data_IF_244672940435
#
_entry.id   IF_244672940435
#
_cell.length_a   1.000
_cell.length_b   1.000
_cell.length_c   1.000
_cell.angle_alpha   90.00
_cell.angle_beta   90.00
_cell.angle_gamma   90.00
#
_symmetry.space_group_name_H-M   'P 1'
#
loop_
_entity.id
_entity.type
_entity.pdbx_description
1 polymer ?
#
# COMPACT_ATOMS: atom_id res chain seq x y z
N UNK A 1 -14.02 11.46 6.96
CA UNK A 1 -13.68 11.44 6.38
C UNK A 1 -13.04 10.44 5.13
N UNK A 2 -13.85 9.83 4.01
CA UNK A 2 -13.32 9.10 3.43
C UNK A 2 -12.22 9.26 2.39
N UNK A 3 -11.47 8.99 3.07
CA UNK A 3 -10.30 9.57 1.70
C UNK A 3 -10.96 8.62 0.24
N UNK A 4 -11.18 9.23 -0.78
CA UNK A 4 -11.42 8.55 -2.02
C UNK A 4 -10.39 8.61 -2.69
N UNK A 5 -9.73 7.69 -2.64
CA UNK A 5 -8.52 7.56 -3.86
C UNK A 5 -8.89 6.80 -5.11
N UNK A 6 -8.12 7.20 -5.90
CA UNK A 6 -8.07 6.98 -7.39
C UNK A 6 -7.69 5.33 -7.58
N UNK A 7 -9.00 5.05 -8.48
CA UNK A 7 -8.56 3.27 -9.32
C UNK A 7 -6.80 3.42 -9.16
N UNK A 8 -6.32 1.91 -8.45
CA UNK A 8 -4.80 1.83 -9.18
C UNK A 8 -4.42 1.70 -10.10
N UNK A 9 -5.82 1.57 -11.04
CA UNK A 9 -5.31 1.32 -13.05
C UNK A 9 -4.60 2.73 -13.14
N UNK A 10 -5.55 3.80 -12.37
CA UNK A 10 -5.59 5.26 -12.96
C UNK A 10 -4.10 5.98 -12.02
N UNK A 11 -3.47 5.19 -11.35
CA UNK A 11 -2.97 5.70 -10.25
C UNK A 11 -1.13 5.51 -11.07
N UNK A 12 -0.91 7.43 -11.39
CA UNK A 12 0.46 7.31 -12.17
C UNK A 12 1.62 7.44 -11.56
N UNK A 13 1.48 6.96 -9.98
CA UNK A 13 2.48 7.29 -8.78
C UNK A 13 3.08 5.38 -9.23
N UNK A 14 4.08 5.30 -8.62
CA UNK A 14 4.64 4.27 -8.72
C UNK A 14 4.87 3.10 -7.00
N UNK A 15 4.41 4.99 -6.32
CA UNK A 15 4.45 4.24 -4.71
C UNK A 15 3.16 5.80 -4.28
N UNK A 16 2.60 4.75 -3.64
CA UNK A 16 1.57 5.08 -2.45
C UNK A 16 1.30 5.03 -0.87
N UNK A 17 1.09 6.03 -0.28
CA UNK A 17 1.18 6.00 0.78
C UNK A 17 0.39 4.66 1.88
N UNK A 18 0.84 5.01 3.31
CA UNK A 18 0.48 3.83 3.68
C UNK A 18 -1.18 3.37 3.95
N UNK A 19 -1.72 5.27 3.98
CA UNK A 19 -3.45 4.88 3.58
C UNK A 19 -4.17 4.68 2.98
N UNK A 20 -3.46 5.13 1.23
CA UNK A 20 -4.02 4.42 0.32
C UNK A 20 -3.62 3.06 -0.13
N UNK A 21 -2.24 2.21 0.51
CA UNK A 21 -2.20 0.90 -0.26
C UNK A 21 -3.25 0.21 0.75
N UNK A 22 -3.57 0.77 2.01
CA UNK A 22 -4.56 0.12 2.98
C UNK A 22 -6.00 0.24 2.77
N UNK A 23 -6.50 1.76 2.06
CA UNK A 23 -7.58 1.38 0.98
C UNK A 23 -8.22 0.42 0.01
N UNK A 24 -6.91 0.38 -0.54
CA UNK A 24 -6.66 -0.84 -1.97
C UNK A 24 -6.96 -2.40 -1.60
N UNK A 25 -6.15 -2.81 -0.24
CA UNK A 25 -6.39 -3.95 0.00
C UNK A 25 -7.55 -3.90 1.09
N UNK A 26 -8.26 -3.30 0.68
CA UNK A 26 -9.77 -3.24 2.10
C UNK A 26 -8.68 -3.50 3.32
N UNK A 27 -7.81 -2.94 3.53
CA UNK A 27 -7.21 -2.97 5.38
C UNK A 27 -7.23 -2.01 6.13
N UNK A 28 -7.18 -1.84 7.10
CA UNK A 28 -6.94 -1.04 7.86
C UNK A 28 -4.80 -0.23 8.07
N UNK A 29 -4.60 1.21 8.14
CA UNK A 29 -3.23 1.15 8.08
C UNK A 29 -2.91 1.34 9.03
N UNK A 30 -3.13 1.14 10.12
CA UNK A 30 -2.42 -0.16 10.98
C UNK A 30 -1.80 -1.38 10.78
N UNK A 31 -2.46 -2.14 10.11
CA UNK A 31 -1.98 -3.22 9.50
C UNK A 31 -0.82 -3.28 8.64
N UNK A 32 -0.96 -2.16 7.78
CA UNK A 32 -0.33 -2.22 7.04
C UNK A 32 1.31 -1.54 7.50
N UNK A 33 1.41 -0.58 8.63
CA UNK A 33 2.38 -0.85 9.21
C UNK A 33 2.90 -1.65 10.19
N UNK A 34 2.12 -2.44 10.73
CA UNK A 34 2.28 -3.99 11.37
C UNK A 34 3.05 -4.96 10.50
N UNK A 35 2.92 -4.70 9.35
CA UNK A 35 3.71 -5.32 7.97
C UNK A 35 5.04 -4.99 7.42
N UNK A 36 4.91 -3.34 7.78
CA UNK A 36 6.07 -3.11 7.99
C UNK A 36 7.35 -2.93 8.64
N UNK A 37 6.78 -2.75 10.21
CA UNK A 37 7.32 -3.42 11.45
C UNK A 37 7.96 -4.70 11.54
N UNK A 38 6.91 -5.34 11.06
CA UNK A 38 7.21 -7.11 11.24
C UNK A 38 7.67 -7.86 10.44
N UNK A 39 8.09 -7.20 9.21
CA UNK A 39 8.55 -7.73 7.76
C UNK A 39 7.68 -8.88 6.79
N UNK A 40 6.56 -9.69 8.29
CA UNK A 40 5.97 -10.41 7.71
C UNK A 40 4.84 -10.21 7.11
N UNK A 41 4.40 -9.27 5.93
CA UNK A 41 3.42 -9.11 5.34
C UNK A 41 3.78 -9.45 3.67
N UNK A 42 2.91 -9.54 2.95
CA UNK A 42 2.72 -10.06 1.57
C UNK A 42 3.38 -8.85 0.63
N UNK A 43 3.27 -7.55 1.24
CA UNK A 43 3.79 -6.77 0.49
C UNK A 43 5.05 -5.86 1.63
N UNK A 44 5.88 -5.45 1.05
CA UNK A 44 7.17 -4.59 1.45
C UNK A 44 6.95 -3.25 1.12
N UNK A 45 7.32 -2.33 2.46
CA UNK A 45 7.12 -0.75 2.04
C UNK A 45 8.92 -0.69 1.99
N UNK A 46 8.82 0.60 0.76
CA UNK A 46 10.31 1.47 0.51
C UNK A 46 10.29 2.44 1.74
N UNK A 47 11.73 2.69 2.14
CA UNK A 47 11.51 4.00 3.01
C UNK A 47 11.93 5.03 2.19
N UNK A 48 11.43 6.23 1.99
CA UNK A 48 11.43 7.44 1.55
C UNK A 48 11.61 8.44 2.25
N UNK A 49 12.77 9.05 2.47
CA UNK A 49 12.67 10.40 3.52
C UNK A 49 11.91 9.78 4.73
N UNK A 50 12.27 9.03 5.43
CA UNK A 50 11.49 8.45 6.10
C UNK A 50 9.90 8.51 6.73
N UNK A 51 9.46 8.17 5.20
CA UNK A 51 8.09 7.96 5.28
C UNK A 51 8.17 6.05 4.46
N UNK A 52 6.79 5.46 4.82
CA UNK A 52 6.51 4.50 4.23
C UNK A 52 5.98 4.47 3.14
N UNK A 53 6.53 4.01 1.91
CA UNK A 53 5.69 4.08 0.39
C UNK A 53 5.56 2.46 -0.03
N UNK A 54 5.00 2.54 -0.71
CA UNK A 54 4.31 1.12 -1.01
C UNK A 54 4.12 1.10 -2.21
N UNK A 55 4.25 0.08 -2.87
CA UNK A 55 4.35 -0.29 -4.66
C UNK A 55 3.13 -0.68 -5.10
N UNK A 56 2.42 0.41 -6.00
CA UNK A 56 1.57 0.06 -6.35
C UNK A 56 1.51 -1.62 -7.37
N UNK A 57 2.47 -1.92 -7.83
CA UNK A 57 2.89 -2.81 -9.08
C UNK A 57 2.39 -4.24 -7.55
N UNK A 58 3.28 -3.86 -6.61
CA UNK A 58 2.87 -4.85 -5.53
C UNK A 58 1.72 -5.17 -4.81
N UNK A 59 0.89 -4.26 -4.28
CA UNK A 59 -0.69 -3.91 -4.31
C UNK A 59 -1.54 -4.74 -5.52
N UNK A 60 -1.34 -4.63 -6.55
CA UNK A 60 -1.83 -4.82 -8.29
C UNK A 60 -1.78 -6.63 -8.21
N UNK A 61 -0.41 -6.99 -7.76
CA UNK A 61 0.13 -8.51 -7.89
C UNK A 61 -0.53 -9.32 -6.66
N UNK A 62 -0.75 -8.43 -5.50
CA UNK A 62 -1.82 -9.00 -4.62
C UNK A 62 -3.28 -9.46 -4.76
N UNK A 63 -3.58 -8.49 -5.37
CA UNK A 63 -5.28 -7.88 -6.08
C UNK A 63 -5.36 -9.10 -6.83
N UNK A 64 -4.38 -9.65 -8.05
CA UNK A 64 -4.37 -10.44 -8.96
C UNK A 64 -4.29 -11.54 -8.54
N UNK A 65 -4.26 -12.35 -7.53
CA UNK A 65 -3.93 -13.19 -6.75
C UNK A 65 -3.19 -14.22 -7.66
N UNK A 66 -1.87 -14.04 -7.22
CA UNK A 66 -1.21 -15.12 -7.91
C UNK A 66 -1.06 -15.99 -6.60
#
# INVERSE_FOLDING_TARGET
MEQTYSPLEREARTHVETACAAFHLTRKPQTMRAWACLENGPIRPIRINGRLAWSVNDIRGLLSGN
#
